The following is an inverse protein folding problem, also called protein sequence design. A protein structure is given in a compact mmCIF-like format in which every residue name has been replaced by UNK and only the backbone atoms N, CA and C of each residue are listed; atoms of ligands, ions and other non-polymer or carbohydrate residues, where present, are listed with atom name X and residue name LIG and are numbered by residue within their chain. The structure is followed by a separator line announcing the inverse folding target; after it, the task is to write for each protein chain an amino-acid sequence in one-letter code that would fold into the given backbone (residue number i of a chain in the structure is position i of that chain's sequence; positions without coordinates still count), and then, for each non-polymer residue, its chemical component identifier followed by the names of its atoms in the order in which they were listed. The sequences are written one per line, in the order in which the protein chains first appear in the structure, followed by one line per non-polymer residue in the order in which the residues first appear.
data_IF_619660171871
#
_entry.id   IF_619660171871
#
_cell.length_a   1.000
_cell.length_b   1.000
_cell.length_c   1.000
_cell.angle_alpha   90.00
_cell.angle_beta   90.00
_cell.angle_gamma   90.00
#
_symmetry.space_group_name_H-M   'P 1'
#
loop_
_entity.id
_entity.type
_entity.pdbx_description
1 polymer ?
#
# COMPACT_ATOMS: atom_id res chain seq x y z
N UNK A 1 13.13 -4.29 2.94
CA UNK A 1 12.28 -3.64 3.41
C UNK A 1 11.47 -4.17 4.41
N UNK A 2 11.05 -3.16 5.50
CA UNK A 2 10.25 -3.66 6.46
C UNK A 2 8.68 -3.84 5.82
N UNK A 3 7.75 -4.67 6.45
CA UNK A 3 6.70 -4.87 6.41
C UNK A 3 5.56 -3.19 6.15
N UNK A 4 6.05 -2.81 7.01
CA UNK A 4 4.97 -1.50 7.04
C UNK A 4 5.28 0.07 6.24
N UNK A 5 7.11 -0.40 5.56
CA UNK A 5 7.38 0.60 4.90
C UNK A 5 6.44 0.26 3.38
N UNK A 6 6.65 -1.25 3.41
CA UNK A 6 5.82 -1.53 1.93
C UNK A 6 4.62 -1.87 1.71
N UNK A 7 3.95 -2.19 2.89
CA UNK A 7 2.07 -1.59 2.64
C UNK A 7 1.97 -0.14 2.95
N UNK A 8 2.87 1.05 3.15
CA UNK A 8 2.86 2.47 3.35
C UNK A 8 3.30 2.56 1.53
N UNK A 9 4.19 2.41 0.83
CA UNK A 9 4.58 2.24 -0.51
C UNK A 9 3.64 1.12 -1.15
N UNK A 10 2.44 0.74 -0.66
CA UNK A 10 2.01 -0.08 -1.99
C UNK A 10 0.80 0.91 -1.97
N UNK A 11 0.31 1.46 -0.91
CA UNK A 11 -0.75 2.31 -0.66
C UNK A 11 -0.52 3.77 -1.47
N UNK A 12 0.64 4.13 -1.37
CA UNK A 12 1.06 5.15 -2.20
C UNK A 12 0.87 5.38 -3.57
N UNK A 13 1.52 3.60 -4.74
CA UNK A 13 0.90 3.30 -6.07
C UNK A 13 -0.35 3.47 -5.92
N UNK A 14 -0.86 2.65 -5.17
CA UNK A 14 -2.98 2.72 -5.58
C UNK A 14 -3.18 4.21 -5.28
N UNK A 15 -2.72 5.36 -4.59
CA UNK A 15 -3.22 6.40 -4.63
C UNK A 15 -3.07 7.22 -6.01
N UNK A 16 -2.50 7.06 -6.89
CA UNK A 16 -2.43 7.58 -8.02
C UNK A 16 -3.67 7.65 -9.08
N UNK A 17 -4.59 6.67 -8.78
CA UNK A 17 -5.87 6.49 -8.79
C UNK A 17 -5.97 5.45 -10.68
N UNK A 18 -4.42 4.58 -11.00
CA UNK A 18 -4.36 4.29 -11.91
C UNK A 18 -4.55 2.56 -11.39
N UNK A 19 -5.41 2.01 -12.16
CA UNK A 19 -5.34 -0.12 -12.10
C UNK A 19 -3.46 -0.41 -12.24
N UNK A 20 -3.46 -0.88 -11.36
CA UNK A 20 -2.28 -1.30 -11.62
C UNK A 20 -2.51 -3.36 -11.18
N UNK A 21 -1.66 -3.98 -12.16
CA UNK A 21 -1.69 -5.16 -11.78
C UNK A 21 -0.90 -5.71 -11.00
N UNK A 22 -0.94 -7.25 -9.88
CA UNK A 22 -0.03 -7.25 -9.06
C UNK A 22 1.32 -7.86 -9.51
N UNK A 23 1.28 -7.69 -10.86
CA UNK A 23 3.19 -7.74 -11.40
C UNK A 23 3.58 -6.50 -11.30
N UNK A 24 3.35 -5.37 -12.10
CA UNK A 24 3.54 -3.92 -11.87
C UNK A 24 3.77 -3.81 -10.22
N UNK A 25 2.72 -3.73 -9.27
CA UNK A 25 3.18 -3.27 -7.85
C UNK A 25 4.22 -4.22 -7.60
N UNK A 26 4.65 -5.58 -7.90
CA UNK A 26 5.40 -6.86 -7.31
C UNK A 26 6.89 -5.44 -7.90
N UNK A 27 6.98 -5.70 -9.37
CA UNK A 27 8.50 -5.16 -9.60
C UNK A 27 8.44 -3.64 -9.35
N UNK A 28 7.48 -3.17 -8.97
CA UNK A 28 7.83 -1.50 -8.37
C UNK A 28 8.47 -1.52 -7.04
N UNK A 29 7.74 -2.53 -6.30
CA UNK A 29 8.28 -3.00 -4.68
C UNK A 29 9.47 -3.82 -4.76
N UNK A 30 9.89 -4.38 -5.36
CA UNK A 30 10.86 -5.34 -5.74
C UNK A 30 10.73 -7.13 -4.80
N UNK A 31 9.41 -7.21 -5.05
CA UNK A 31 8.83 -8.53 -4.02
C UNK A 31 8.23 -9.46 -4.97
N UNK A 32 7.76 -10.39 -4.92
CA UNK A 32 7.33 -11.19 -5.20
C UNK A 32 5.45 -10.91 -5.69
N UNK A 33 4.68 -11.75 -6.78
CA UNK A 33 3.35 -11.50 -6.86
C UNK A 33 2.81 -11.93 -5.38
N UNK A 34 3.15 -12.94 -4.91
CA UNK A 34 2.47 -13.65 -3.82
C UNK A 34 2.44 -12.52 -2.62
N UNK A 35 3.31 -12.04 -2.43
CA UNK A 35 3.85 -10.69 -1.27
C UNK A 35 2.43 -9.67 -1.71
N UNK A 36 2.57 -9.60 -2.48
CA UNK A 36 1.48 -8.33 -3.28
C UNK A 36 0.23 -8.81 -3.02
N UNK A 37 -0.58 -10.11 -3.54
CA UNK A 37 -1.43 -10.64 -2.96
C UNK A 37 -1.97 -10.43 -1.43
N UNK A 38 -0.95 -10.91 -0.33
CA UNK A 38 -1.63 -11.05 0.85
C UNK A 38 -1.09 -9.51 1.66
N UNK A 39 -0.83 -8.75 0.77
CA UNK A 39 -0.26 -7.03 1.50
C UNK A 39 -1.78 -6.62 0.92
N UNK A 40 -2.44 -6.64 -0.71
CA UNK A 40 -3.67 -6.13 -0.50
C UNK A 40 -4.63 -7.06 -0.03
N UNK A 41 -4.41 -8.37 0.60
CA UNK A 41 -5.79 -9.19 1.64
C UNK A 41 -5.65 -8.59 2.67
N UNK A 42 -4.38 -8.04 3.36
CA UNK A 42 -4.05 -7.33 4.85
C UNK A 42 -4.74 -6.08 4.35
N UNK A 43 -4.40 -5.19 3.72
CA UNK A 43 -5.72 -3.88 3.39
C UNK A 43 -6.72 -3.86 3.17
N UNK A 44 -7.51 -4.66 2.35
CA UNK A 44 -8.67 -5.07 2.57
C UNK A 44 -9.38 -5.49 3.52
N UNK A 45 -8.73 -6.30 4.39
CA UNK A 45 -8.75 -6.83 5.80
C UNK A 45 -8.86 -5.87 6.56
N UNK A 46 -7.98 -4.98 6.42
CA UNK A 46 -8.13 -3.56 7.40
C UNK A 46 -9.52 -2.81 7.34
N UNK A 47 -10.23 -2.91 6.42
CA UNK A 47 -11.13 -1.61 5.87
C UNK A 47 -10.64 -1.33 4.92
N UNK A 48 -9.27 -1.07 4.19
CA UNK A 48 -8.98 -0.05 2.83
C UNK A 48 -9.62 -0.18 1.91
N UNK A 49 -10.52 0.43 0.65
CA UNK A 49 -11.04 0.36 -0.15
C UNK A 49 -10.57 0.27 -1.50
N UNK A 50 -9.81 -1.18 -1.73
CA UNK A 50 -8.99 -1.27 -2.50
C UNK A 50 -10.04 -2.30 -3.59
N UNK A 51 -10.30 -1.91 -4.76
CA UNK A 51 -10.74 -3.07 -5.67
C UNK A 51 -10.26 -3.90 -6.34
N UNK A 52 -10.16 -5.21 -6.50
CA UNK A 52 -8.81 -5.74 -7.27
C UNK A 52 -9.87 -6.68 -8.39
N UNK A 53 -9.43 -7.90 -9.45
CA UNK A 53 -10.03 -8.57 -10.00
C UNK A 53 -9.13 -9.09 -10.91
N UNK A 54 -9.23 -10.23 -10.71
CA UNK A 54 -7.95 -11.19 -11.39
C UNK A 54 -7.66 -11.06 -12.87
N UNK A 55 -6.36 -10.63 -13.44
CA UNK A 55 -5.81 -10.19 -14.91
C UNK A 55 -6.15 -8.70 -15.28
N UNK A 56 -7.20 -7.79 -14.26
CA UNK A 56 -6.77 -6.19 -14.41
C UNK A 56 -6.52 -5.25 -13.72
N UNK A 57 -6.36 -6.04 -12.11
CA UNK A 57 -5.20 -5.70 -11.35
C UNK A 57 -6.13 -4.89 -10.19
N UNK A 58 -5.71 -3.89 -9.71
CA UNK A 58 -5.72 -3.14 -8.23
C UNK A 58 -6.24 -1.84 -8.16
N UNK A 59 -7.04 -1.03 -7.80
CA UNK A 59 -7.55 0.23 -7.68
C UNK A 59 -8.02 0.78 -6.04
N UNK A 60 -7.46 1.73 -5.67
CA UNK A 60 -8.15 2.40 -4.95
C UNK A 60 -8.82 3.37 -5.12
N UNK A 61 -10.61 2.75 -4.52
CA UNK A 61 -11.77 3.14 -4.84
C UNK A 61 -11.49 5.15 -4.98
N UNK A 62 -11.88 5.81 -5.76
CA UNK A 62 -11.80 7.52 -5.84
C UNK A 62 -12.59 7.60 -3.99
N UNK A 63 -11.97 8.36 -3.51
CA UNK A 63 -12.87 9.29 -2.23
C UNK A 63 -12.28 8.69 -1.19
N UNK A 64 -11.08 7.34 -1.30
CA UNK A 64 -10.65 7.07 -0.32
C UNK A 64 -9.25 7.99 -0.62
N UNK A 65 -8.89 9.24 0.87
CA UNK A 65 -8.12 9.78 0.84
C UNK A 65 -7.91 9.02 2.20
N UNK A 66 -5.96 8.66 2.39
CA UNK A 66 -5.59 8.27 3.35
C UNK A 66 -5.69 9.81 4.07
N UNK A 67 -6.22 9.25 5.97
CA UNK A 67 -6.39 10.99 6.50
C UNK A 67 -5.18 11.58 6.48
N UNK A 68 -5.02 12.80 6.78
CA UNK A 68 -3.50 13.60 6.72
C UNK A 68 -2.76 12.69 7.66
N UNK A 69 -1.47 11.97 6.82
CA UNK A 69 -1.13 11.32 8.02
C UNK A 69 -0.18 12.46 9.20
N UNK A 70 -1.04 12.82 10.09
CA UNK A 70 -0.45 12.98 11.38
C UNK A 70 0.59 11.86 12.09
N UNK A 71 1.59 11.83 11.78
CA UNK A 71 2.28 11.17 12.28
C UNK A 71 2.24 11.38 14.13
N UNK A 72 1.74 9.53 14.61
CA UNK A 72 1.67 9.68 16.34
C UNK A 72 2.54 10.25 16.66
N UNK A 73 2.85 10.90 18.11
CA UNK A 73 4.57 11.11 18.81
C UNK A 73 5.06 10.29 18.60
N UNK A 74 5.09 9.39 18.92
CA UNK A 74 5.68 7.44 18.52
C UNK A 74 6.40 7.42 17.74
N UNK A 75 5.70 7.42 16.44
CA UNK A 75 6.23 7.41 14.51
C UNK A 75 7.18 8.66 14.64
N UNK A 76 6.81 9.94 15.09
CA UNK A 76 7.33 10.58 14.47
C UNK A 76 8.98 11.06 15.45
N UNK A 77 9.08 10.23 16.53
CA UNK A 77 10.53 9.74 17.11
C UNK A 77 11.30 8.47 16.71
N UNK A 78 10.72 7.43 16.04
CA UNK A 78 11.15 6.94 15.28
C UNK A 78 11.60 6.42 14.38
N UNK A 79 11.43 7.92 13.34
CA UNK A 79 12.40 8.59 12.46
C UNK A 79 13.27 9.95 12.91
N UNK A 80 13.17 10.59 13.95
CA UNK A 80 13.80 11.16 14.43
C UNK A 80 15.64 10.69 15.17
N UNK A 81 15.16 9.68 15.51
CA UNK A 81 16.54 8.83 15.82
C UNK A 81 16.81 7.88 15.35
N UNK A 82 16.61 7.59 13.89
CA UNK A 82 16.92 6.88 13.10
C UNK A 82 18.26 7.25 12.01
N UNK A 83 18.72 8.47 12.69
CA UNK A 83 19.86 9.54 11.81
C UNK A 83 21.07 9.10 12.91
#
# INVERSE_FOLDING_TARGET
MRRADRLFQLMLLLQEGRVLTARQIADALEVSPRTVYRDIGDLVGSGIPIDGEAGVGYLLRDGYRLPPLMFTREELVALGLGA
#
